data_IF_318346602926
#
_entry.id   IF_318346602926
#
_cell.length_a   1.000
_cell.length_b   1.000
_cell.length_c   1.000
_cell.angle_alpha   90.00
_cell.angle_beta   90.00
_cell.angle_gamma   90.00
#
_symmetry.space_group_name_H-M   'P 1'
#
loop_
_entity.id
_entity.type
_entity.pdbx_description
1 polymer ?
#
# COMPACT_ATOMS: atom_id res chain seq x y z
N UNK A 1 -1.05 -21.49 -25.01
CA UNK A 1 -2.46 -22.42 -24.28
C UNK A 1 -3.54 -20.93 -23.89
N UNK A 2 -4.54 -20.93 -24.20
CA UNK A 2 -5.45 -19.92 -23.55
C UNK A 2 -5.21 -20.51 -22.66
N UNK A 3 -5.30 -20.56 -21.34
CA UNK A 3 -5.76 -20.90 -20.01
C UNK A 3 -7.28 -20.43 -20.21
N UNK A 4 -8.08 -21.65 -19.62
CA UNK A 4 -9.41 -21.75 -19.41
C UNK A 4 -9.70 -20.67 -18.42
N UNK A 5 -10.19 -19.68 -18.10
CA UNK A 5 -10.49 -18.76 -17.03
C UNK A 5 -11.40 -19.71 -16.20
N UNK A 6 -11.33 -19.70 -15.10
CA UNK A 6 -11.71 -20.70 -14.05
C UNK A 6 -12.84 -19.75 -13.09
N UNK A 7 -14.04 -19.98 -13.88
CA UNK A 7 -15.11 -19.43 -12.71
C UNK A 7 -15.14 -19.70 -11.35
N UNK A 8 -15.06 -18.14 -10.52
CA UNK A 8 -15.38 -19.07 -9.14
C UNK A 8 -16.87 -18.21 -8.60
N UNK A 9 -17.40 -19.29 -8.08
CA UNK A 9 -18.13 -18.16 -7.24
C UNK A 9 -17.88 -16.86 -6.19
N UNK A 10 -18.36 -15.66 -6.46
CA UNK A 10 -18.15 -14.28 -6.00
C UNK A 10 -19.20 -14.32 -4.79
N UNK A 11 -19.49 -14.22 -3.43
CA UNK A 11 -20.38 -13.91 -2.68
C UNK A 11 -20.71 -12.03 -2.81
N UNK A 12 -22.30 -11.74 -1.72
CA UNK A 12 -22.34 -10.48 -2.01
C UNK A 12 -22.09 -9.77 -0.98
N UNK A 13 -21.42 -10.11 0.26
CA UNK A 13 -20.18 -9.94 1.21
C UNK A 13 -19.07 -9.23 0.52
N UNK A 14 -18.32 -10.25 -0.60
CA UNK A 14 -17.31 -10.65 -0.62
C UNK A 14 -16.93 -9.22 -1.65
N UNK A 15 -18.15 -9.32 -2.72
CA UNK A 15 -17.82 -7.97 -3.51
C UNK A 15 -18.28 -6.67 -2.94
N UNK A 16 -19.20 -6.37 -1.92
CA UNK A 16 -19.37 -5.10 -1.09
C UNK A 16 -18.56 -4.96 -0.27
N UNK A 17 -17.50 -5.63 0.18
CA UNK A 17 -15.99 -5.34 0.84
C UNK A 17 -15.24 -4.82 0.45
N UNK A 18 -15.37 -4.94 -1.28
CA UNK A 18 -14.11 -4.30 -2.43
C UNK A 18 -12.60 -4.60 -2.31
N UNK A 19 -12.60 -6.45 -1.50
CA UNK A 19 -11.17 -6.87 -1.25
C UNK A 19 -10.72 -6.80 -2.65
N UNK A 20 -11.44 -7.41 -3.18
CA UNK A 20 -10.61 -7.91 -5.03
C UNK A 20 -10.23 -6.36 -5.67
N UNK A 21 -10.31 -5.58 -5.22
CA UNK A 21 -10.25 -4.01 -6.13
C UNK A 21 -8.58 -4.09 -5.46
N UNK A 22 -7.88 -4.57 -4.29
CA UNK A 22 -6.75 -4.20 -4.03
C UNK A 22 -5.70 -5.18 -5.39
N UNK A 23 -6.32 -6.23 -5.84
CA UNK A 23 -5.51 -7.09 -6.49
C UNK A 23 -4.59 -6.07 -7.54
N UNK A 24 -3.15 -6.45 -7.28
CA UNK A 24 -2.19 -5.49 -8.22
C UNK A 24 -2.20 -4.12 -7.98
N UNK A 25 -2.92 -3.72 -6.78
CA UNK A 25 -2.48 -2.13 -6.28
C UNK A 25 -1.06 -2.01 -5.09
N UNK A 26 -0.82 -1.13 -5.52
CA UNK A 26 0.28 -0.72 -4.19
C UNK A 26 -0.29 -0.45 -3.06
N UNK A 27 0.08 -0.77 -1.95
CA UNK A 27 -0.64 -0.43 -0.52
C UNK A 27 0.36 0.29 0.47
N UNK A 28 -0.41 1.16 1.04
CA UNK A 28 0.74 1.78 2.75
C UNK A 28 -0.54 1.15 3.43
N UNK A 29 0.12 0.14 4.64
CA UNK A 29 -0.37 -0.01 5.53
C UNK A 29 0.24 -0.39 7.08
N UNK A 30 -0.12 0.11 8.19
CA UNK A 30 0.24 -0.28 9.50
C UNK A 30 0.22 -1.97 9.57
N UNK A 31 1.97 -2.06 10.00
CA UNK A 31 2.58 -3.23 10.11
C UNK A 31 3.36 -3.52 11.49
N UNK A 32 3.34 -4.45 12.58
CA UNK A 32 3.50 -4.38 13.57
C UNK A 32 5.03 -5.64 13.28
N UNK A 33 6.21 -5.15 13.77
CA UNK A 33 7.27 -5.76 13.78
C UNK A 33 7.37 -6.22 15.09
N UNK A 34 8.21 -7.29 15.10
CA UNK A 34 8.67 -7.59 16.23
C UNK A 34 9.63 -7.07 17.24
N UNK A 35 9.02 -6.32 18.47
CA UNK A 35 9.52 -5.57 18.98
C UNK A 35 9.46 -4.32 19.03
N UNK A 36 8.82 -4.11 18.28
CA UNK A 36 8.35 -2.50 18.20
C UNK A 36 7.01 -2.19 17.96
N UNK A 37 6.14 -1.08 18.08
CA UNK A 37 4.84 -0.82 17.72
C UNK A 37 4.75 -0.80 16.44
N UNK A 38 3.06 -0.84 15.74
CA UNK A 38 2.91 -0.97 14.32
C UNK A 38 3.57 0.63 13.71
N UNK A 39 3.82 -0.11 12.53
CA UNK A 39 4.23 1.56 11.55
C UNK A 39 4.04 1.19 10.45
N UNK A 40 4.05 2.49 9.58
CA UNK A 40 3.52 2.52 8.46
C UNK A 40 4.65 1.89 7.35
N UNK A 41 3.94 0.30 6.73
CA UNK A 41 4.82 -0.11 5.21
C UNK A 41 4.10 -0.31 4.41
N UNK A 42 4.53 -0.26 3.40
CA UNK A 42 4.79 -0.48 1.95
C UNK A 42 4.53 -1.61 1.29
N UNK A 43 3.58 -1.98 0.38
CA UNK A 43 3.92 -3.50 -0.19
C UNK A 43 2.50 -3.61 -1.41
N UNK A 44 2.94 -4.54 -2.60
CA UNK A 44 2.29 -5.05 -3.72
C UNK A 44 1.20 -5.81 -3.04
N UNK A 45 0.03 -5.68 -3.37
CA UNK A 45 -1.05 -6.60 -3.23
C UNK A 45 -1.11 -7.96 -4.58
N UNK A 46 -0.84 -9.21 -3.77
CA UNK A 46 -0.60 -10.41 -5.02
C UNK A 46 -2.10 -10.87 -5.12
N UNK A 47 -2.84 -10.86 -3.98
CA UNK A 47 -3.99 -12.06 -4.03
C UNK A 47 -4.66 -11.32 -2.85
N UNK A 48 -6.04 -12.17 -3.04
CA UNK A 48 -6.70 -12.05 -1.81
C UNK A 48 -7.52 -13.91 -1.60
N UNK A 49 -7.90 -13.69 -0.05
CA UNK A 49 -8.96 -15.32 0.22
C UNK A 49 -10.26 -14.06 1.09
N UNK A 50 -10.81 -15.36 0.51
CA UNK A 50 -12.34 -14.85 1.18
C UNK A 50 -12.82 -16.16 1.86
N UNK A 51 -13.21 -16.08 3.22
CA UNK A 51 -13.91 -16.77 3.64
C UNK A 51 -15.60 -16.63 3.94
N UNK A 52 -16.22 -17.32 3.33
CA UNK A 52 -17.44 -17.36 3.40
C UNK A 52 -18.53 -17.34 4.85
N UNK A 53 -18.09 -18.00 5.70
CA UNK A 53 -18.01 -18.63 6.51
C UNK A 53 -18.17 -17.15 8.27
N UNK A 54 -17.06 -16.84 7.78
CA UNK A 54 -16.76 -15.35 9.04
C UNK A 54 -17.26 -14.64 8.09
N UNK A 55 -17.10 -14.28 6.87
CA UNK A 55 -17.78 -13.04 5.91
C UNK A 55 -15.89 -12.15 6.46
N UNK A 56 -15.14 -12.72 6.10
CA UNK A 56 -13.90 -12.05 6.16
C UNK A 56 -12.70 -12.54 5.25
N UNK A 57 -12.23 -11.52 4.79
CA UNK A 57 -11.32 -11.91 3.63
C UNK A 57 -9.50 -11.38 4.19
N UNK A 58 -8.49 -11.46 3.46
CA UNK A 58 -7.26 -11.58 3.90
C UNK A 58 -6.81 -11.17 1.98
N UNK A 59 -5.65 -10.27 2.24
CA UNK A 59 -4.81 -9.56 0.93
C UNK A 59 -3.53 -10.34 1.35
N UNK A 60 -2.80 -11.16 0.18
CA UNK A 60 -1.95 -11.27 0.45
C UNK A 60 -0.74 -10.43 -0.21
N UNK A 61 -0.09 -9.58 0.64
CA UNK A 61 0.39 -8.79 0.55
C UNK A 61 2.43 -8.93 0.42
N UNK A 62 2.91 -8.70 -0.47
CA UNK A 62 4.37 -8.99 -0.83
C UNK A 62 4.87 -7.09 -0.32
N UNK A 63 6.03 -7.80 0.81
CA UNK A 63 7.13 -6.85 1.28
C UNK A 63 8.12 -7.42 1.00
N UNK A 64 9.16 -6.40 1.27
CA UNK A 64 10.74 -6.68 0.92
C UNK A 64 11.16 -8.36 1.57
N UNK A 65 10.81 -8.78 2.83
CA UNK A 65 10.77 -10.36 3.35
C UNK A 65 9.80 -10.87 2.90
N UNK A 66 8.89 -10.85 1.63
CA UNK A 66 8.02 -12.04 1.23
C UNK A 66 6.49 -11.41 1.07
N UNK A 67 6.11 -12.33 0.59
CA UNK A 67 4.35 -12.37 0.94
C UNK A 67 3.69 -13.10 2.14
N UNK A 68 2.85 -12.00 2.37
CA UNK A 68 2.35 -12.07 4.06
C UNK A 68 1.17 -12.20 3.80
N UNK A 69 0.47 -12.75 4.58
CA UNK A 69 -1.30 -12.47 4.95
C UNK A 69 -2.23 -11.50 6.10
N UNK A 70 -2.60 -10.66 5.17
CA UNK A 70 -3.07 -9.54 6.50
C UNK A 70 -4.16 -9.18 6.14
N UNK A 71 -5.03 -9.42 7.52
CA UNK A 71 -6.55 -9.55 7.63
C UNK A 71 -6.88 -8.33 7.04
N UNK A 72 -8.20 -8.32 6.07
CA UNK A 72 -8.72 -7.39 5.30
C UNK A 72 -9.34 -6.64 6.28
N UNK A 73 -9.36 -5.02 6.06
CA UNK A 73 -10.25 -3.92 6.50
C UNK A 73 -9.97 -2.90 5.71
N UNK A 74 -10.86 -2.33 5.31
CA UNK A 74 -10.60 -1.31 3.78
C UNK A 74 -10.62 0.39 4.53
N UNK A 75 -10.56 0.17 6.07
CA UNK A 75 -9.95 1.67 6.21
C UNK A 75 -8.67 1.24 6.77
N UNK A 76 -8.21 0.29 7.01
CA UNK A 76 -6.87 0.07 7.72
C UNK A 76 -5.75 0.34 5.99
N UNK A 77 -6.08 -0.45 4.72
CA UNK A 77 -5.20 -0.43 4.09
C UNK A 77 -5.61 0.64 3.01
N UNK A 78 -4.78 1.46 2.94
CA UNK A 78 -4.53 2.53 1.79
C UNK A 78 -3.85 2.07 0.36
N UNK A 79 -4.69 2.17 -0.38
CA UNK A 79 -4.14 1.92 -2.24
C UNK A 79 -3.89 3.38 -2.30
N UNK A 80 -2.56 3.03 -3.08
CA UNK A 80 -1.60 4.57 -3.04
C UNK A 80 -1.18 4.19 -4.59
N UNK A 81 -1.15 4.98 -5.50
CA UNK A 81 -0.41 5.01 -7.15
C UNK A 81 1.66 5.11 -6.72
N UNK A 82 1.73 4.55 -8.11
CA UNK A 82 3.21 4.50 -8.14
C UNK A 82 3.99 5.44 -7.54
N UNK A 83 3.82 6.62 -7.90
CA UNK A 83 4.43 7.73 -7.40
C UNK A 83 4.35 7.73 -5.80
N UNK A 84 3.58 7.99 -5.36
CA UNK A 84 3.70 7.40 -3.39
C UNK A 84 4.21 6.14 -2.92
N UNK A 85 3.94 5.03 -3.97
CA UNK A 85 4.73 3.78 -3.26
C UNK A 85 6.27 3.77 -3.89
N UNK A 86 7.01 4.96 -4.78
CA UNK A 86 8.05 5.43 -4.65
C UNK A 86 8.93 5.90 -3.76
N UNK A 87 8.03 7.24 -3.42
CA UNK A 87 7.97 8.41 -2.42
C UNK A 87 8.19 7.32 -0.88
N UNK A 88 7.23 6.86 -0.77
CA UNK A 88 7.41 5.99 0.52
C UNK A 88 7.43 6.88 1.59
N UNK A 89 6.86 7.63 1.37
CA UNK A 89 6.78 9.39 2.83
C UNK A 89 6.48 8.94 4.22
N UNK A 90 6.00 8.06 4.94
CA UNK A 90 5.69 7.76 5.74
C UNK A 90 6.30 6.53 6.40
N UNK A 91 7.29 5.97 5.49
CA UNK A 91 8.47 4.24 5.87
C UNK A 91 8.89 4.66 7.20
N UNK A 92 8.43 3.31 7.97
CA UNK A 92 8.86 3.22 9.24
C UNK A 92 8.26 3.67 10.40
N UNK A 93 7.59 4.97 9.85
CA UNK A 93 6.95 5.39 10.72
C UNK A 93 5.89 5.31 11.64
N UNK A 94 6.00 5.62 13.39
CA UNK A 94 5.05 4.38 13.61
C UNK A 94 3.88 5.45 13.91
N UNK A 95 2.73 4.21 13.36
CA UNK A 95 1.67 4.79 13.78
C UNK A 95 1.03 5.80 14.87
N UNK A 96 1.20 5.35 16.32
CA UNK A 96 1.17 6.70 16.99
C UNK A 96 1.60 8.01 17.17
N UNK A 97 2.90 8.38 16.06
CA UNK A 97 3.58 9.40 15.47
C UNK A 97 2.71 9.91 14.10
N UNK A 98 2.54 9.15 13.30
CA UNK A 98 1.63 9.86 12.32
C UNK A 98 0.28 9.12 12.12
N UNK A 99 -0.63 9.35 12.91
CA UNK A 99 -1.92 8.69 12.88
C UNK A 99 -2.62 8.69 11.27
N UNK A 100 -3.46 8.04 10.97
CA UNK A 100 -3.77 7.76 9.74
C UNK A 100 -4.01 8.42 8.58
N UNK A 101 -4.96 10.03 9.71
CA UNK A 101 -5.56 11.02 8.58
C UNK A 101 -4.38 12.00 8.19
N UNK A 102 -3.35 12.03 8.72
CA UNK A 102 -1.87 12.51 9.45
C UNK A 102 -1.09 11.65 7.60
N UNK A 103 -1.18 10.56 7.71
CA UNK A 103 -0.42 9.71 7.00
C UNK A 103 -1.37 9.91 5.42
N UNK A 104 -2.54 9.99 5.67
CA UNK A 104 -3.35 10.32 4.13
C UNK A 104 -3.27 11.77 3.49
N UNK A 105 -3.06 12.84 4.31
CA UNK A 105 -2.48 14.41 3.83
C UNK A 105 -1.06 14.30 3.65
N UNK A 106 -0.04 13.85 4.20
CA UNK A 106 1.09 13.56 3.42
C UNK A 106 1.45 12.60 2.12
N UNK A 107 0.80 11.70 1.63
CA UNK A 107 1.09 11.17 0.87
C UNK A 107 0.25 12.50 -0.01
N UNK A 108 -0.92 13.05 0.28
CA UNK A 108 -1.66 13.47 -0.82
C UNK A 108 -0.94 14.98 -1.30
N UNK A 109 0.02 15.48 -0.07
CA UNK A 109 0.87 17.10 -0.72
C UNK A 109 2.28 16.30 -1.01
N UNK A 110 2.71 15.17 -0.84
CA UNK A 110 3.80 14.36 -1.28
C UNK A 110 3.39 14.06 -3.13
N UNK A 111 2.47 13.63 -2.93
CA UNK A 111 1.96 13.51 -4.60
C UNK A 111 1.66 15.01 -5.94
N UNK A 112 1.06 15.54 -4.91
CA UNK A 112 1.45 17.14 -4.61
C UNK A 112 2.19 17.72 -5.57
N UNK A 113 3.56 17.95 -4.43
CA UNK A 113 4.75 18.46 -4.81
C UNK A 113 5.30 17.76 -6.37
N UNK A 114 4.91 16.04 -6.81
CA UNK A 114 5.24 15.15 -7.43
C UNK A 114 4.91 15.78 -8.91
N UNK A 115 3.56 16.43 -9.23
CA UNK A 115 2.69 16.55 -10.22
C UNK A 115 2.72 18.41 -10.22
N UNK A 116 3.24 18.90 -9.24
CA UNK A 116 3.32 20.39 -9.27
C UNK A 116 2.12 20.94 -9.04
N UNK A 117 1.21 20.46 -8.35
CA UNK A 117 -0.43 20.85 -7.67
C UNK A 117 -0.06 21.92 -6.44
N UNK A 118 -0.07 23.14 -6.92
CA UNK A 118 0.08 24.51 -6.23
C UNK A 118 1.41 24.40 -5.40
N UNK A 119 2.42 24.22 -6.45
CA UNK A 119 3.56 24.57 -6.08
C UNK A 119 5.08 24.13 -7.76
N UNK A 120 6.10 24.29 -7.81
CA UNK A 120 7.06 23.59 -9.12
C UNK A 120 7.03 22.37 -8.48
N UNK A 121 6.90 22.11 -9.66
CA UNK A 121 6.85 20.21 -9.91
C UNK A 121 8.65 19.82 -9.55
N UNK A 122 8.69 18.62 -8.50
CA UNK A 122 9.95 18.11 -8.11
C UNK A 122 10.08 16.72 -8.19
N UNK A 123 10.82 16.12 -9.10
CA UNK A 123 10.61 14.86 -9.31
C UNK A 123 11.90 13.61 -8.88
N UNK A 124 12.54 15.10 -7.95
CA UNK A 124 13.71 14.37 -6.80
C UNK A 124 12.99 13.63 -5.47
N UNK A 125 12.89 12.65 -4.78
CA UNK A 125 12.33 12.36 -3.31
C UNK A 125 13.07 12.83 -2.57
N UNK A 126 14.41 13.02 -2.72
CA UNK A 126 15.10 13.94 -1.56
C UNK A 126 14.39 15.12 -1.02
N UNK A 127 14.43 16.16 -2.51
CA UNK A 127 13.47 17.58 -2.08
C UNK A 127 12.09 17.03 -1.90
N UNK A 128 11.33 16.73 -2.08
CA UNK A 128 10.08 16.74 -1.96
C UNK A 128 10.08 16.24 -0.45
N UNK A 129 10.87 14.83 -0.31
CA UNK A 129 10.62 14.29 1.52
C UNK A 129 11.39 15.25 2.56
N UNK A 130 12.60 16.12 2.14
CA UNK A 130 12.91 17.29 3.06
C UNK A 130 12.16 18.03 3.15
N UNK A 131 11.51 18.65 2.54
CA UNK A 131 10.50 19.59 2.31
C UNK A 131 9.06 19.58 3.25
N UNK A 132 8.48 17.79 3.37
CA UNK A 132 7.70 17.87 4.18
C UNK A 132 8.40 17.16 5.36
N UNK A 133 9.59 17.32 5.88
CA UNK A 133 9.98 16.51 7.03
C UNK A 133 9.83 15.27 6.90
N UNK A 134 9.63 14.73 6.18
CA UNK A 134 9.18 13.12 6.04
C UNK A 134 10.74 12.22 5.54
N UNK A 135 10.66 10.68 6.06
CA UNK A 135 11.73 10.23 6.32
C UNK A 135 12.47 9.97 4.59
N UNK A 136 13.80 9.96 4.20
CA UNK A 136 14.25 10.18 2.91
C UNK A 136 14.38 8.51 2.94
N UNK A 137 14.06 8.46 1.58
CA UNK A 137 14.12 6.98 0.92
C UNK A 137 15.21 6.70 0.60
N UNK A 138 15.45 5.53 0.89
CA UNK A 138 17.04 4.97 -0.48
C UNK A 138 16.23 4.76 -1.53
N UNK A 139 16.62 4.95 -2.04
CA UNK A 139 17.04 5.22 -3.55
C UNK A 139 17.43 3.87 -4.30
N UNK A 140 18.37 3.49 -3.47
CA UNK A 140 18.97 1.61 -3.88
C UNK A 140 17.75 1.10 -3.30
N UNK A 141 17.28 0.98 -2.77
CA UNK A 141 16.63 -0.34 -1.45
C UNK A 141 15.38 -0.61 -2.78
N UNK A 142 15.94 -2.12 -3.45
CA UNK A 142 14.75 -3.00 -4.07
C UNK A 142 13.28 -2.95 -3.57
N UNK A 143 12.08 -2.63 -4.50
CA UNK A 143 11.04 -2.65 -3.72
C UNK A 143 9.77 -3.91 -4.51
N UNK A 144 8.91 -4.61 -3.94
CA UNK A 144 8.02 -5.81 -4.73
C UNK A 144 7.20 -4.77 -5.56
N UNK A 145 7.13 -4.88 -6.93
CA UNK A 145 5.71 -4.79 -7.73
C UNK A 145 5.10 -5.80 -8.16
N UNK A 146 4.06 -5.58 -8.15
CA UNK A 146 2.86 -6.25 -8.79
C UNK A 146 2.93 -6.36 -10.38
N UNK A 147 3.46 -7.15 -11.14
CA UNK A 147 4.02 -7.58 -12.55
C UNK A 147 2.31 -8.26 -13.10
N UNK A 148 1.61 -7.92 -13.70
CA UNK A 148 0.48 -8.38 -14.81
C UNK A 148 0.56 -9.40 -15.61
N UNK A 149 2.00 -9.25 -16.11
CA UNK A 149 2.52 -9.67 -17.64
C UNK A 149 3.61 -10.77 -17.25
N UNK A 150 3.66 -10.84 -16.42
CA UNK A 150 4.76 -12.55 -15.72
C UNK A 150 4.09 -13.64 -16.25
#
# INVERSE_FOLDING_TARGET
SRSEIDLRQVWEEEATSVIGTFVGSCVCIARASSGRGPSWNYGAVSGYSWDPTTRSGVLHIAFDAGVEPVPFRATEVRHISYAEYALRSCADCLVCDLMPAEMHTLHETALNHFQGIGCRASHRSKTILEKLHAPVVDEEQAVPLYDMSS
#
